data_IF_006263736816
#
_entry.id   IF_006263736816
#
_cell.length_a   1.000
_cell.length_b   1.000
_cell.length_c   1.000
_cell.angle_alpha   90.00
_cell.angle_beta   90.00
_cell.angle_gamma   90.00
#
_symmetry.space_group_name_H-M   'P 1'
#
loop_
_entity.id
_entity.type
_entity.pdbx_description
1 polymer ?
#
# COMPACT_ATOMS: atom_id res chain seq x y z
N UNK A 1 19.85 -40.97 -55.82
CA UNK A 1 19.63 -40.80 -54.53
C UNK A 1 20.78 -40.14 -53.46
N UNK A 2 20.53 -38.82 -53.58
CA UNK A 2 21.58 -38.11 -52.08
C UNK A 2 21.30 -38.18 -51.00
N UNK A 3 22.54 -38.93 -50.44
CA UNK A 3 22.44 -38.70 -48.88
C UNK A 3 22.39 -37.54 -48.26
N UNK A 4 21.53 -36.54 -47.47
CA UNK A 4 21.62 -35.58 -46.73
C UNK A 4 22.31 -36.05 -44.90
N UNK A 5 23.33 -35.46 -45.07
CA UNK A 5 23.88 -35.81 -43.79
C UNK A 5 23.08 -34.71 -42.55
N UNK A 6 22.55 -34.72 -41.71
CA UNK A 6 21.98 -33.99 -41.24
C UNK A 6 23.07 -33.51 -39.73
N UNK A 7 23.34 -32.86 -39.80
CA UNK A 7 25.07 -31.84 -38.57
C UNK A 7 23.89 -31.84 -37.47
N UNK A 8 23.37 -32.56 -36.46
CA UNK A 8 23.50 -32.27 -34.77
C UNK A 8 24.07 -30.56 -34.02
N UNK A 9 23.86 -29.43 -34.55
CA UNK A 9 24.61 -29.01 -33.32
C UNK A 9 24.06 -28.98 -31.88
N UNK A 10 24.75 -29.17 -31.10
CA UNK A 10 24.85 -29.58 -29.63
C UNK A 10 24.82 -28.22 -29.47
N UNK A 11 23.77 -27.49 -28.81
CA UNK A 11 23.73 -26.06 -28.57
C UNK A 11 24.39 -25.98 -26.87
N UNK A 12 25.27 -25.91 -26.71
CA UNK A 12 25.85 -25.60 -25.35
C UNK A 12 24.63 -24.76 -24.39
N UNK A 13 23.67 -25.52 -23.53
CA UNK A 13 23.08 -24.44 -22.48
C UNK A 13 23.89 -23.58 -21.78
N UNK A 14 23.31 -22.36 -21.78
CA UNK A 14 23.54 -20.60 -21.47
C UNK A 14 24.34 -21.04 -19.93
N UNK A 15 25.86 -20.92 -19.56
CA UNK A 15 26.12 -20.61 -17.87
C UNK A 15 24.70 -20.10 -17.20
N UNK A 16 24.12 -21.01 -16.11
CA UNK A 16 23.32 -20.73 -15.19
C UNK A 16 23.77 -19.24 -14.56
N UNK A 17 23.10 -17.93 -14.63
CA UNK A 17 23.27 -16.95 -14.58
C UNK A 17 23.31 -16.95 -13.15
N UNK A 18 24.37 -17.10 -12.15
CA UNK A 18 24.46 -16.76 -10.50
C UNK A 18 23.46 -15.76 -10.10
N UNK A 19 21.97 -15.45 -10.20
CA UNK A 19 21.43 -15.12 -9.16
C UNK A 19 22.01 -14.79 -8.32
N UNK A 20 23.02 -13.82 -8.25
CA UNK A 20 23.39 -13.43 -6.45
C UNK A 20 21.65 -12.85 -5.85
N UNK A 21 21.69 -14.05 -5.03
CA UNK A 21 20.03 -13.22 -4.11
C UNK A 21 20.85 -12.24 -3.80
N UNK A 22 21.25 -11.01 -4.02
CA UNK A 22 21.10 -9.94 -3.00
C UNK A 22 19.60 -9.42 -2.62
N UNK A 23 19.30 -10.71 -1.31
CA UNK A 23 18.30 -10.58 -0.18
C UNK A 23 18.80 -9.23 0.49
N UNK A 24 18.04 -7.74 0.39
CA UNK A 24 18.42 -6.82 1.17
C UNK A 24 17.98 -6.90 2.45
N UNK A 25 19.46 -6.86 3.46
CA UNK A 25 19.24 -7.16 4.58
C UNK A 25 17.79 -6.05 5.27
N UNK A 26 16.96 -6.91 6.11
CA UNK A 26 15.52 -5.90 6.70
C UNK A 26 16.43 -5.57 7.33
N UNK A 27 15.59 -4.42 7.63
CA UNK A 27 15.72 -2.55 8.44
C UNK A 27 15.58 -3.02 9.56
N UNK A 28 16.05 -2.96 10.47
CA UNK A 28 15.92 -3.02 12.30
C UNK A 28 14.69 -2.75 12.56
N UNK A 29 13.86 -1.65 12.01
CA UNK A 29 12.32 -1.43 11.99
C UNK A 29 11.82 -1.71 10.68
N UNK A 30 10.78 -2.30 10.45
CA UNK A 30 9.97 -2.62 8.80
C UNK A 30 9.28 -1.58 8.89
N UNK A 31 8.98 -0.77 9.75
CA UNK A 31 8.63 1.02 9.65
C UNK A 31 9.26 1.85 9.62
N UNK A 32 10.57 1.89 9.55
CA UNK A 32 11.23 2.78 9.28
C UNK A 32 10.89 3.53 8.56
N UNK A 33 10.70 3.52 7.07
CA UNK A 33 9.86 4.20 6.29
C UNK A 33 8.77 4.94 6.35
N UNK A 34 8.20 4.58 7.66
CA UNK A 34 6.66 5.35 8.09
C UNK A 34 6.91 6.11 9.00
N UNK A 35 8.36 6.40 9.46
CA UNK A 35 9.26 7.29 10.52
C UNK A 35 9.85 8.18 10.06
N UNK A 36 10.17 9.36 10.88
CA UNK A 36 11.28 10.04 11.18
C UNK A 36 11.71 10.45 9.70
N UNK A 37 13.02 11.01 9.22
CA UNK A 37 13.27 11.73 8.31
C UNK A 37 12.89 10.92 6.92
N UNK A 38 12.17 9.83 6.81
CA UNK A 38 12.41 9.26 5.58
C UNK A 38 10.92 9.20 5.03
N UNK A 39 10.00 9.97 5.86
CA UNK A 39 8.83 10.41 5.45
C UNK A 39 8.70 11.00 3.99
N UNK A 40 7.61 11.55 3.16
CA UNK A 40 7.74 12.61 2.13
C UNK A 40 7.50 13.47 2.90
N UNK A 41 8.76 15.11 2.32
CA UNK A 41 8.27 16.17 3.27
C UNK A 41 6.82 17.15 2.89
N UNK A 42 5.94 16.55 1.85
CA UNK A 42 4.47 16.73 1.86
C UNK A 42 3.57 16.89 3.17
N UNK A 43 4.30 15.63 3.75
CA UNK A 43 3.45 15.06 5.19
C UNK A 43 3.41 16.29 6.05
N UNK A 44 4.93 17.40 5.96
CA UNK A 44 5.25 18.34 7.08
C UNK A 44 4.06 19.38 7.67
N UNK A 45 3.59 19.02 8.77
CA UNK A 45 2.76 19.83 9.62
C UNK A 45 1.80 19.55 9.15
N UNK A 46 1.51 18.31 8.88
CA UNK A 46 -0.31 17.96 8.93
C UNK A 46 -0.49 17.14 10.26
N UNK A 47 -1.87 17.31 10.62
CA UNK A 47 -1.80 17.05 11.82
C UNK A 47 -1.71 15.80 12.53
N UNK A 48 -1.52 15.00 13.52
CA UNK A 48 -1.63 13.37 13.50
C UNK A 48 -2.91 13.48 13.56
N UNK A 49 -3.66 12.38 13.42
CA UNK A 49 -5.58 12.27 13.73
C UNK A 49 -5.56 10.30 13.26
N UNK A 50 -6.34 10.18 13.82
CA UNK A 50 -7.01 8.71 13.42
C UNK A 50 -8.40 8.68 13.00
N UNK A 51 -8.64 8.04 11.63
CA UNK A 51 -9.44 8.25 10.87
C UNK A 51 -9.78 6.67 11.05
N UNK A 52 -11.51 6.36 11.82
CA UNK A 52 -12.23 5.44 11.94
C UNK A 52 -13.60 5.07 11.03
N UNK A 53 -13.57 4.11 10.44
CA UNK A 53 -14.68 3.93 9.92
C UNK A 53 -15.59 3.35 10.34
N UNK A 54 -16.84 4.01 10.44
CA UNK A 54 -18.13 3.78 11.56
C UNK A 54 -19.13 3.05 10.71
N UNK A 55 -19.07 1.66 10.69
CA UNK A 55 -20.02 1.19 9.64
C UNK A 55 -21.73 1.32 10.17
N UNK A 56 -21.83 1.97 11.36
CA UNK A 56 -23.34 2.19 11.68
C UNK A 56 -23.67 3.28 11.08
N UNK A 57 -23.12 4.68 11.31
CA UNK A 57 -23.16 6.05 11.45
C UNK A 57 -23.03 6.18 9.84
N UNK A 58 -22.04 5.27 9.14
CA UNK A 58 -21.84 6.03 7.36
C UNK A 58 -20.85 6.72 7.47
N UNK A 59 -20.37 7.00 8.30
CA UNK A 59 -19.58 7.65 8.32
C UNK A 59 -17.94 7.58 8.63
N UNK A 60 -16.46 8.78 8.52
CA UNK A 60 -15.54 8.28 9.02
C UNK A 60 -15.41 9.16 9.94
N UNK A 61 -14.90 8.90 11.26
CA UNK A 61 -14.75 9.41 12.87
C UNK A 61 -13.46 9.77 12.36
N UNK A 62 -13.13 11.56 12.74
CA UNK A 62 -11.75 11.68 13.06
C UNK A 62 -11.74 11.78 14.57
N UNK A 63 -10.54 11.52 15.07
CA UNK A 63 -10.24 11.24 16.40
C UNK A 63 -9.03 12.03 16.87
N UNK A 64 -9.04 12.51 18.05
CA UNK A 64 -7.65 13.46 18.24
C UNK A 64 -6.85 11.98 19.31
N UNK A 65 -5.55 11.93 18.68
CA UNK A 65 -5.11 10.69 19.56
C UNK A 65 -4.39 10.89 21.02
N UNK A 66 -4.56 12.35 20.92
CA UNK A 66 -3.84 12.52 22.35
C UNK A 66 -5.06 13.05 23.62
N UNK A 67 -6.45 13.26 22.97
CA UNK A 67 -7.33 13.58 23.92
C UNK A 67 -8.67 12.08 23.62
N UNK A 68 -8.35 11.58 22.44
CA UNK A 68 -8.90 10.65 22.18
C UNK A 68 -10.87 10.44 22.41
N UNK A 69 -10.95 12.18 21.96
CA UNK A 69 -12.08 12.75 21.23
C UNK A 69 -11.97 12.76 20.33
N UNK A 70 -13.52 12.65 19.24
CA UNK A 70 -13.90 13.05 17.90
C UNK A 70 -14.03 14.39 17.85
N UNK A 71 -13.45 15.07 16.68
CA UNK A 71 -12.87 16.25 16.43
C UNK A 71 -13.64 16.76 15.22
N UNK A 72 -14.23 15.47 14.26
CA UNK A 72 -14.69 15.65 12.79
C UNK A 72 -15.56 14.27 12.73
N UNK A 73 -16.25 14.50 11.50
CA UNK A 73 -16.71 13.19 10.11
C UNK A 73 -17.24 13.32 9.62
N UNK A 74 -16.87 12.79 8.06
CA UNK A 74 -16.66 12.60 7.03
C UNK A 74 -17.69 11.70 7.19
N UNK A 75 -19.08 12.36 5.80
CA UNK A 75 -20.19 11.02 5.28
C UNK A 75 -19.41 10.51 4.57
N UNK A 76 -19.90 8.97 4.03
CA UNK A 76 -19.65 7.82 3.06
C UNK A 76 -20.46 7.70 2.68
N UNK A 77 -19.87 5.93 2.45
CA UNK A 77 -21.01 5.09 1.48
C UNK A 77 -21.84 4.49 3.06
N UNK A 78 -22.23 3.08 2.34
CA UNK A 78 -23.10 2.47 3.37
C UNK A 78 -21.90 1.28 3.90
N UNK A 79 -21.96 1.51 5.21
CA UNK A 79 -21.14 0.47 6.02
C UNK A 79 -19.59 0.17 5.64
N UNK A 80 -19.07 1.64 5.92
CA UNK A 80 -17.41 1.33 5.30
C UNK A 80 -16.39 0.34 6.41
N UNK A 81 -15.67 -0.33 6.24
CA UNK A 81 -15.20 -1.45 6.42
C UNK A 81 -13.51 -1.00 6.61
N UNK A 82 -13.06 -1.10 5.36
CA UNK A 82 -11.46 -0.67 5.37
C UNK A 82 -10.94 0.94 4.84
N UNK A 83 -9.94 1.70 5.46
CA UNK A 83 -9.56 2.87 4.94
C UNK A 83 -8.33 2.88 4.61
N UNK A 84 -7.56 3.10 3.69
CA UNK A 84 -6.45 3.36 3.22
C UNK A 84 -5.76 4.49 2.66
N UNK A 85 -4.75 5.52 3.19
CA UNK A 85 -4.03 6.51 2.74
C UNK A 85 -3.79 6.58 1.46
N UNK A 86 -3.48 7.28 0.58
CA UNK A 86 -2.37 7.21 -0.53
C UNK A 86 -0.79 8.07 -0.01
N UNK A 87 -0.12 7.13 -0.97
CA UNK A 87 1.30 7.11 -0.57
C UNK A 87 1.96 8.53 -0.03
N UNK A 88 1.09 10.14 -0.06
CA UNK A 88 1.70 11.28 0.25
C UNK A 88 0.39 11.89 1.18
N UNK A 89 -0.43 11.44 1.88
CA UNK A 89 -1.03 11.21 2.82
C UNK A 89 -2.39 12.45 2.39
N UNK A 90 -2.23 12.93 1.24
CA UNK A 90 -3.24 13.77 0.86
C UNK A 90 -4.79 13.49 0.36
N UNK A 91 -4.95 11.90 0.67
CA UNK A 91 -5.93 11.38 0.53
C UNK A 91 -6.31 10.19 1.59
N UNK A 92 -7.57 9.64 1.76
CA UNK A 92 -8.08 8.36 1.98
C UNK A 92 -9.12 7.60 1.29
N UNK A 93 -8.56 6.29 1.06
CA UNK A 93 -9.49 5.80 0.36
C UNK A 93 -10.70 4.47 1.00
N UNK A 94 -12.10 5.09 1.35
CA UNK A 94 -12.38 4.16 2.16
C UNK A 94 -13.81 3.06 1.29
N UNK A 95 -13.88 1.91 1.56
CA UNK A 95 -14.33 0.78 0.68
C UNK A 95 -15.90 0.38 1.92
N UNK A 96 -16.65 1.22 0.95
CA UNK A 96 -18.10 1.11 1.03
C UNK A 96 -19.01 -0.45 1.04
N UNK A 97 -18.92 -1.25 1.92
CA UNK A 97 -19.35 -2.65 1.62
C UNK A 97 -20.64 -2.49 1.17
N UNK A 98 -21.71 -1.95 1.97
CA UNK A 98 -23.00 -2.04 1.29
C UNK A 98 -23.62 -1.52 0.34
N UNK A 99 -22.96 -0.29 -0.03
CA UNK A 99 -23.46 0.46 -0.97
C UNK A 99 -22.73 -0.08 -2.96
N UNK A 100 -21.75 -0.58 -2.41
CA UNK A 100 -21.11 -1.43 -3.64
C UNK A 100 -19.97 -0.08 -4.37
N UNK A 101 -19.21 0.88 -3.62
CA UNK A 101 -18.73 1.96 -3.69
C UNK A 101 -17.47 2.01 -3.17
N UNK A 102 -16.78 3.25 -3.41
CA UNK A 102 -15.75 3.67 -2.65
C UNK A 102 -16.04 5.51 -2.79
N UNK A 103 -15.19 5.88 -1.55
CA UNK A 103 -15.23 7.06 -1.11
C UNK A 103 -13.96 7.94 -1.09
N UNK A 104 -14.07 8.59 -1.74
CA UNK A 104 -12.44 9.06 -1.51
C UNK A 104 -12.32 10.75 -0.71
N UNK A 105 -11.91 10.81 0.26
CA UNK A 105 -11.74 12.23 1.62
C UNK A 105 -10.57 12.63 1.19
#
# INVERSE_FOLDING_TARGET
MIALALALILAAAPPAATAAEVTPALPDNVYAATVGPELSPAVAGMPELVYVPNAVSNTVDVIDPRTYQIVDHYPVGREPHHITPSWDLSRLYVLNTKSDSLTVI
#
